data_IF_161467289625
#
_entry.id   IF_161467289625
#
_cell.length_a   1.000
_cell.length_b   1.000
_cell.length_c   1.000
_cell.angle_alpha   90.00
_cell.angle_beta   90.00
_cell.angle_gamma   90.00
#
_symmetry.space_group_name_H-M   'P 1'
#
loop_
_entity.id
_entity.type
_entity.pdbx_description
1 polymer ?
#
# COMPACT_ATOMS: atom_id res chain seq x y z
N UNK A 1 12.09 7.01 31.95
CA UNK A 1 10.64 6.24 31.24
C UNK A 1 9.80 5.91 32.35
N UNK A 2 8.46 6.35 32.69
CA UNK A 2 7.64 5.97 33.64
C UNK A 2 7.08 4.51 33.64
N UNK A 3 6.72 4.54 34.36
CA UNK A 3 6.22 2.78 34.95
C UNK A 3 5.29 2.55 33.58
N UNK A 4 4.63 3.39 33.05
CA UNK A 4 3.20 3.10 31.86
C UNK A 4 3.90 3.71 30.94
N UNK A 5 4.80 4.22 30.55
CA UNK A 5 5.19 4.42 29.23
C UNK A 5 5.64 3.58 28.10
N UNK A 6 5.13 3.45 27.28
CA UNK A 6 5.76 2.80 25.83
C UNK A 6 6.68 3.43 24.70
N UNK A 7 6.89 3.13 24.07
CA UNK A 7 7.38 3.75 22.70
C UNK A 7 5.59 3.54 22.12
N UNK A 8 5.56 4.25 20.74
CA UNK A 8 4.54 4.40 20.14
C UNK A 8 4.13 3.17 19.09
N UNK A 9 3.03 2.68 18.77
CA UNK A 9 2.89 1.34 17.83
C UNK A 9 3.53 1.96 16.00
N UNK A 10 3.83 0.95 15.39
CA UNK A 10 3.84 1.07 13.88
C UNK A 10 2.93 0.14 13.68
N UNK A 11 2.26 0.90 12.51
CA UNK A 11 1.49 0.30 11.52
C UNK A 11 2.39 -0.03 10.54
N UNK A 12 3.01 -0.82 10.11
CA UNK A 12 3.91 -1.40 8.84
C UNK A 12 3.02 -1.52 6.92
N UNK A 13 1.84 -1.45 7.62
CA UNK A 13 0.70 -2.03 6.14
C UNK A 13 -0.70 -1.30 6.94
N UNK A 14 -1.19 -0.16 5.99
CA UNK A 14 -2.16 -0.07 5.86
C UNK A 14 -2.32 0.12 4.39
N UNK A 15 -4.09 0.60 4.28
CA UNK A 15 -4.60 1.10 3.15
C UNK A 15 -6.15 2.59 4.05
N UNK A 16 -4.99 3.56 3.78
CA UNK A 16 -5.81 4.89 4.18
C UNK A 16 -6.96 5.38 3.49
N UNK A 17 -7.02 4.70 2.51
CA UNK A 17 -8.53 5.10 1.18
C UNK A 17 -9.40 4.47 1.72
N UNK A 18 -9.53 3.20 2.42
CA UNK A 18 -10.09 2.29 2.71
C UNK A 18 -11.01 2.59 3.82
N UNK A 19 -10.39 4.00 4.82
CA UNK A 19 -11.34 4.45 5.80
C UNK A 19 -13.17 4.32 5.86
N UNK A 20 -13.40 5.19 4.67
CA UNK A 20 -14.81 5.37 4.17
C UNK A 20 -15.20 4.35 3.76
N UNK A 21 -14.33 3.44 3.37
CA UNK A 21 -15.82 1.91 2.97
C UNK A 21 -16.50 1.37 3.94
N UNK A 22 -16.35 1.51 4.87
CA UNK A 22 -17.44 1.44 6.16
C UNK A 22 -19.16 2.66 6.10
N UNK A 23 -19.13 3.01 4.82
CA UNK A 23 -20.42 3.64 4.49
C UNK A 23 -20.48 3.03 3.22
N UNK A 24 -19.90 1.81 2.61
CA UNK A 24 -20.18 1.68 1.05
C UNK A 24 -21.45 0.82 1.31
N UNK A 25 -22.44 1.01 -0.32
CA UNK A 25 -23.37 0.11 -0.14
C UNK A 25 -22.79 -1.26 -0.87
N UNK A 26 -23.61 -2.32 -0.40
CA UNK A 26 -23.34 -3.65 0.12
C UNK A 26 -22.58 -4.35 -1.73
N UNK A 27 -21.98 -5.09 -2.08
CA UNK A 27 -21.54 -5.22 -3.49
C UNK A 27 -22.78 -6.05 -3.99
N UNK A 28 -22.71 -6.13 -5.34
CA UNK A 28 -23.79 -6.82 -5.91
C UNK A 28 -23.85 -8.16 -5.63
N UNK A 29 -22.91 -9.23 -4.77
CA UNK A 29 -23.44 -10.75 -4.22
C UNK A 29 -21.89 -10.54 -3.10
N UNK A 30 -22.14 -11.47 -2.36
CA UNK A 30 -21.34 -11.48 -1.52
C UNK A 30 -19.95 -12.35 -2.26
N UNK A 31 -18.60 -11.43 -1.68
CA UNK A 31 -17.09 -12.65 -2.72
C UNK A 31 -17.10 -13.58 -1.78
N UNK A 32 -16.50 -14.14 -2.45
CA UNK A 32 -16.19 -15.97 -1.46
C UNK A 32 -14.99 -16.41 -2.04
N UNK A 33 -13.95 -15.38 -2.41
CA UNK A 33 -13.00 -15.59 -3.12
C UNK A 33 -12.11 -14.27 -2.60
N UNK A 34 -10.69 -14.63 -3.03
CA UNK A 34 -9.76 -13.33 -3.42
C UNK A 34 -10.39 -12.38 -4.25
N UNK A 35 -9.68 -12.80 -5.92
CA UNK A 35 -10.31 -12.17 -6.46
C UNK A 35 -12.30 -11.70 -6.81
N UNK A 36 -12.52 -12.33 -6.15
CA UNK A 36 -14.04 -11.71 -5.82
C UNK A 36 -13.95 -10.24 -5.05
N UNK A 37 -13.48 -10.23 -4.22
CA UNK A 37 -13.23 -9.41 -3.22
C UNK A 37 -12.51 -8.27 -3.73
N UNK A 38 -11.64 -8.33 -4.48
CA UNK A 38 -10.78 -7.34 -5.25
C UNK A 38 -11.89 -6.91 -6.31
N UNK A 39 -12.76 -7.53 -7.44
CA UNK A 39 -13.50 -7.25 -8.70
C UNK A 39 -14.55 -6.17 -7.44
N UNK A 40 -15.50 -6.94 -6.80
CA UNK A 40 -16.68 -6.28 -6.48
C UNK A 40 -16.86 -5.07 -5.21
N UNK A 41 -15.52 -5.31 -4.57
CA UNK A 41 -15.18 -3.86 -3.50
C UNK A 41 -14.39 -3.35 -3.62
N UNK A 42 -12.71 -3.40 -3.82
CA UNK A 42 -11.44 -3.03 -3.70
C UNK A 42 -11.44 -2.06 -4.59
N UNK A 43 -11.28 -2.63 -6.46
CA UNK A 43 -11.38 -2.16 -7.57
C UNK A 43 -12.54 -1.04 -7.58
N UNK A 44 -13.64 -1.39 -7.01
CA UNK A 44 -14.51 -0.10 -7.15
C UNK A 44 -14.32 0.95 -5.76
N UNK A 45 -13.55 1.07 -5.38
CA UNK A 45 -13.58 1.91 -4.82
C UNK A 45 -12.25 3.08 -4.79
N UNK A 46 -11.16 2.15 -4.98
CA UNK A 46 -10.14 3.27 -5.45
C UNK A 46 -10.68 3.62 -6.80
N UNK A 47 -11.22 3.88 -7.62
CA UNK A 47 -11.30 4.46 -8.64
C UNK A 47 -12.41 5.38 -8.36
N UNK A 48 -13.19 5.23 -7.37
CA UNK A 48 -14.19 6.08 -6.58
C UNK A 48 -13.71 7.47 -6.15
N UNK A 49 -12.19 7.10 -5.93
CA UNK A 49 -11.62 8.49 -5.18
C UNK A 49 -11.23 9.65 -6.18
N UNK A 50 -11.21 10.69 -5.66
CA UNK A 50 -10.48 11.86 -5.71
C UNK A 50 -9.57 12.08 -4.56
N UNK A 51 -8.80 13.16 -4.79
CA UNK A 51 -8.25 13.89 -4.02
C UNK A 51 -8.75 14.41 -2.50
N UNK A 52 -10.01 14.92 -2.45
CA UNK A 52 -10.73 15.63 -1.41
C UNK A 52 -11.10 14.03 -0.79
N UNK A 53 -11.85 12.52 -1.17
CA UNK A 53 -12.03 11.78 -0.65
C UNK A 53 -10.67 11.29 0.13
N UNK A 54 -9.41 11.26 -0.39
CA UNK A 54 -8.00 10.92 -0.34
C UNK A 54 -7.56 11.79 0.96
N UNK A 55 -7.87 13.30 0.84
CA UNK A 55 -7.46 13.62 2.16
C UNK A 55 -8.03 13.32 3.71
N UNK A 56 -9.72 13.40 2.98
CA UNK A 56 -10.76 13.02 4.52
C UNK A 56 -10.47 11.47 4.80
N UNK A 57 -10.09 10.78 3.83
CA UNK A 57 -10.33 9.06 4.24
C UNK A 57 -8.87 9.00 4.99
N UNK A 58 -7.54 9.51 4.49
CA UNK A 58 -6.34 9.90 5.57
C UNK A 58 -6.57 10.15 6.98
N UNK A 59 -7.26 11.52 6.77
CA UNK A 59 -7.05 12.23 7.98
C UNK A 59 -8.03 11.18 8.97
N UNK A 60 -8.84 10.67 8.78
CA UNK A 60 -9.79 9.60 9.22
C UNK A 60 -8.98 8.77 9.94
N UNK A 61 -8.50 7.91 8.94
CA UNK A 61 -7.67 6.67 9.25
C UNK A 61 -6.11 7.48 10.10
N UNK A 62 -5.64 8.48 9.99
CA UNK A 62 -4.57 8.85 11.17
C UNK A 62 -5.15 9.12 12.46
N UNK A 63 -6.06 10.02 12.67
CA UNK A 63 -7.06 9.55 13.87
C UNK A 63 -7.11 8.55 14.46
N UNK A 64 -7.41 7.63 13.59
CA UNK A 64 -7.38 5.99 14.63
C UNK A 64 -6.55 5.56 14.77
N UNK A 65 -5.76 5.87 13.92
CA UNK A 65 -4.34 5.17 14.90
C UNK A 65 -3.48 5.57 15.77
N UNK A 66 -3.70 7.22 15.51
CA UNK A 66 -3.49 7.68 16.67
C UNK A 66 -3.89 7.11 18.31
N UNK A 67 -5.31 7.68 17.97
CA UNK A 67 -6.47 6.94 19.27
C UNK A 67 -5.98 5.97 20.01
N UNK A 68 -5.65 4.69 18.47
CA UNK A 68 -5.22 3.42 19.31
C UNK A 68 -4.10 3.27 19.64
N UNK A 69 -2.73 4.08 20.09
CA UNK A 69 -1.44 4.53 20.31
C UNK A 69 -0.43 4.12 19.12
N UNK A 70 -1.05 3.97 17.82
CA UNK A 70 -0.01 4.14 16.74
C UNK A 70 0.20 5.92 16.29
N UNK A 71 1.86 5.71 15.96
CA UNK A 71 2.49 7.46 15.87
C UNK A 71 3.06 7.19 14.24
N UNK A 72 2.95 6.16 14.29
CA UNK A 72 4.30 5.78 12.64
C UNK A 72 3.05 4.82 12.04
N UNK A 73 2.77 5.01 10.63
CA UNK A 73 2.10 4.06 9.39
C UNK A 73 2.58 4.02 8.36
N UNK A 74 2.44 3.54 7.62
CA UNK A 74 3.11 3.04 6.72
C UNK A 74 2.04 2.30 5.54
N UNK A 75 1.68 3.80 4.73
CA UNK A 75 0.30 3.90 3.67
C UNK A 75 0.43 3.56 2.40
N UNK A 76 0.02 2.11 2.31
CA UNK A 76 -0.30 1.75 0.30
C UNK A 76 -1.36 1.77 0.03
N UNK A 77 -1.17 3.20 -0.97
CA UNK A 77 -2.30 3.97 -1.99
C UNK A 77 -2.39 3.43 -3.01
N UNK A 78 -4.01 3.43 -3.29
CA UNK A 78 -4.14 3.01 -4.55
C UNK A 78 -5.21 3.81 -4.74
N UNK A 79 -5.35 4.68 -6.37
CA UNK A 79 -6.11 5.50 -6.62
C UNK A 79 -6.17 6.33 -8.12
N UNK A 80 -6.56 4.97 -9.00
CA UNK A 80 -5.94 4.96 -10.43
C UNK A 80 -6.68 6.48 -11.02
N UNK A 81 -8.04 6.78 -10.53
CA UNK A 81 -8.60 8.31 -10.86
C UNK A 81 -7.97 9.48 -10.50
N UNK A 82 -7.21 9.63 -9.42
CA UNK A 82 -6.22 10.57 -8.54
C UNK A 82 -5.30 10.14 -8.01
N UNK A 83 -4.52 10.09 -9.31
CA UNK A 83 -2.83 9.95 -8.99
C UNK A 83 -2.26 10.93 -8.68
N UNK A 84 -1.85 11.52 -9.61
CA UNK A 84 -0.56 12.79 -9.39
C UNK A 84 -1.15 13.10 -7.84
N UNK A 85 -0.48 13.44 -7.34
CA UNK A 85 -0.75 14.22 -5.67
C UNK A 85 -1.23 13.70 -4.57
N UNK A 86 -1.46 12.64 -4.94
CA UNK A 86 -2.52 11.70 -4.06
C UNK A 86 -1.61 11.08 -2.61
N UNK A 87 0.02 11.25 -2.55
CA UNK A 87 0.95 10.93 -1.59
C UNK A 87 1.49 12.30 -1.13
N UNK A 88 1.14 13.27 -1.74
CA UNK A 88 1.51 14.43 -0.45
C UNK A 88 0.48 14.91 -0.09
N UNK A 89 -1.03 14.75 -0.82
CA UNK A 89 -2.12 14.83 0.12
C UNK A 89 -2.40 14.14 0.94
N UNK A 90 -2.10 12.82 1.09
CA UNK A 90 -1.78 11.41 2.34
C UNK A 90 -1.33 12.15 3.43
N UNK A 91 0.04 12.73 3.09
CA UNK A 91 1.03 13.43 3.97
C UNK A 91 0.97 14.69 4.72
N UNK A 92 0.11 15.44 4.09
CA UNK A 92 -0.36 16.54 4.37
C UNK A 92 -1.87 16.25 5.27
N UNK A 93 -2.35 15.35 5.41
CA UNK A 93 -3.72 14.83 6.27
C UNK A 93 -2.98 14.02 7.46
N UNK A 94 -2.24 13.01 7.31
CA UNK A 94 -1.38 13.19 8.42
C UNK A 94 -0.84 14.20 9.11
N UNK A 95 0.04 14.73 9.07
CA UNK A 95 0.80 16.02 9.61
C UNK A 95 -0.18 16.85 10.28
N UNK A 96 -1.36 16.69 9.54
CA UNK A 96 -2.54 17.72 10.62
C UNK A 96 -2.87 17.29 11.97
N UNK A 97 -2.96 15.82 11.97
CA UNK A 97 -3.16 15.12 12.80
C UNK A 97 -2.40 14.72 13.84
N UNK A 98 -0.96 14.96 12.98
CA UNK A 98 0.54 14.42 13.88
C UNK A 98 0.64 13.18 13.93
N UNK A 99 0.24 12.25 13.16
CA UNK A 99 0.65 11.39 13.09
C UNK A 99 1.98 10.85 11.72
N UNK A 100 2.82 10.04 12.04
CA UNK A 100 4.12 10.24 11.09
C UNK A 100 3.41 8.79 10.05
N UNK A 101 3.92 9.71 8.91
CA UNK A 101 3.09 8.58 7.85
C UNK A 101 4.50 8.29 6.98
N UNK A 102 4.80 7.44 6.25
CA UNK A 102 5.56 6.73 5.30
C UNK A 102 4.64 6.22 3.81
N UNK A 103 4.56 7.36 2.84
CA UNK A 103 3.27 6.60 2.01
C UNK A 103 4.24 5.90 0.47
N UNK A 104 3.47 5.39 0.59
CA UNK A 104 3.67 4.51 -1.14
C UNK A 104 2.56 4.31 -1.89
N UNK A 105 2.85 5.08 -3.66
CA UNK A 105 1.93 4.51 -4.39
C UNK A 105 1.48 3.11 -5.10
N UNK A 106 0.88 2.12 -5.19
CA UNK A 106 1.07 0.53 -5.45
C UNK A 106 0.98 0.84 -6.81
N UNK A 107 1.83 1.08 -7.47
CA UNK A 107 1.64 1.02 -9.30
C UNK A 107 1.52 -0.51 -9.68
N UNK A 108 0.21 -0.44 -10.67
CA UNK A 108 -0.52 -1.88 -11.26
C UNK A 108 -0.36 -1.38 -13.01
N UNK A 109 -0.06 -2.52 -13.76
CA UNK A 109 -0.64 -2.71 -14.70
C UNK A 109 -2.69 -3.04 -15.20
N UNK A 110 -3.56 -2.79 -14.21
CA UNK A 110 -4.81 -3.10 -14.44
C UNK A 110 -5.29 -1.72 -14.65
N UNK A 111 -4.63 -0.78 -15.15
CA UNK A 111 -5.32 0.40 -15.63
C UNK A 111 -4.30 1.22 -16.85
N UNK A 112 -3.79 -0.17 -17.54
CA UNK A 112 -2.82 -0.37 -18.66
C UNK A 112 -1.44 0.69 -18.30
N UNK A 113 -0.30 0.75 -19.31
CA UNK A 113 0.61 1.07 -19.56
C UNK A 113 1.06 2.76 -18.86
N UNK A 114 0.03 3.56 -19.46
CA UNK A 114 -0.48 4.58 -19.09
C UNK A 114 -0.69 4.71 -17.37
N UNK A 115 -1.16 4.11 -16.72
CA UNK A 115 -1.34 4.13 -15.56
C UNK A 115 -0.59 4.02 -14.42
N UNK A 116 -0.27 2.54 -15.15
CA UNK A 116 1.81 2.03 -14.34
C UNK A 116 2.65 3.21 -14.49
N UNK A 117 2.80 3.90 -15.54
CA UNK A 117 3.66 5.17 -15.73
C UNK A 117 3.20 6.18 -15.18
N UNK A 118 2.11 6.63 -14.74
CA UNK A 118 1.42 7.59 -14.03
C UNK A 118 2.02 7.05 -12.26
N UNK A 119 1.40 6.14 -12.04
CA UNK A 119 2.06 5.65 -10.87
C UNK A 119 3.35 5.54 -10.28
N UNK A 120 4.33 5.18 -10.72
CA UNK A 120 5.54 5.35 -11.53
C UNK A 120 6.27 6.50 -10.84
N UNK A 121 5.27 7.64 -12.10
CA UNK A 121 5.93 9.54 -12.00
C UNK A 121 5.55 9.98 -10.48
N UNK A 122 4.23 9.50 -9.71
CA UNK A 122 3.47 9.55 -8.64
C UNK A 122 4.75 9.64 -7.14
N UNK A 123 5.27 8.20 -7.56
CA UNK A 123 5.99 7.74 -6.62
C UNK A 123 7.53 8.91 -6.57
N UNK A 124 7.97 8.78 -7.70
CA UNK A 124 9.12 9.43 -8.56
C UNK A 124 9.18 11.14 -7.88
N UNK A 125 7.91 11.61 -8.12
CA UNK A 125 7.79 13.32 -7.60
C UNK A 125 7.50 13.07 -6.33
N UNK A 126 6.93 12.15 -5.38
CA UNK A 126 6.86 12.34 -3.94
C UNK A 126 8.27 12.44 -3.40
N UNK A 127 8.92 11.04 -3.75
CA UNK A 127 10.26 10.62 -2.95
C UNK A 127 11.50 11.91 -3.61
N UNK A 128 11.08 12.32 -4.79
CA UNK A 128 12.54 13.74 -5.16
C UNK A 128 12.16 15.26 -4.53
N UNK A 129 10.93 15.45 -3.86
CA UNK A 129 10.41 16.02 -3.63
C UNK A 129 10.81 16.45 -1.76
N UNK A 130 10.99 15.50 -1.90
CA UNK A 130 11.68 14.93 -0.18
C UNK A 130 11.04 14.21 1.28
N UNK A 131 9.92 13.75 0.31
CA UNK A 131 8.59 13.00 0.62
C UNK A 131 8.85 11.77 1.88
N UNK A 132 8.65 11.34 2.77
CA UNK A 132 8.79 10.54 3.63
C UNK A 132 8.04 8.88 2.65
N UNK A 133 8.35 8.46 1.72
CA UNK A 133 7.94 7.26 1.33
C UNK A 133 8.61 6.07 0.59
N UNK A 134 8.35 5.37 0.20
CA UNK A 134 8.89 3.84 -0.86
C UNK A 134 8.15 3.78 -1.95
N UNK A 135 8.67 2.89 -2.30
CA UNK A 135 8.37 2.46 -3.97
C UNK A 135 7.47 1.66 -3.76
N UNK A 136 5.99 1.64 -4.43
CA UNK A 136 4.90 0.90 -4.28
C UNK A 136 4.52 0.05 -5.70
N UNK A 137 4.23 -1.55 -5.32
CA UNK A 137 3.99 -2.07 -6.69
C UNK A 137 2.58 -2.75 -5.68
N UNK A 138 1.65 -2.94 -6.35
CA UNK A 138 -0.18 -3.35 -5.85
C UNK A 138 0.47 -5.06 -5.38
N UNK A 139 0.28 -5.86 -6.73
CA UNK A 139 1.04 -7.35 -6.08
C UNK A 139 1.58 -7.60 -7.93
N UNK A 140 2.48 -8.49 -7.76
CA UNK A 140 3.19 -9.24 -8.46
C UNK A 140 2.06 -10.02 -10.09
N UNK A 141 0.92 -10.69 -9.81
CA UNK A 141 0.57 -10.60 -10.23
C UNK A 141 -0.13 -9.38 -11.58
N UNK A 142 -0.57 -8.44 -10.51
CA UNK A 142 -1.16 -7.26 -11.68
C UNK A 142 -0.11 -6.53 -11.94
N UNK A 143 1.30 -6.85 -12.14
CA UNK A 143 2.35 -6.29 -12.97
C UNK A 143 2.79 -7.03 -13.81
N UNK A 144 3.22 -6.55 -14.82
CA UNK A 144 4.20 -6.73 -15.75
C UNK A 144 5.76 -6.95 -15.23
N UNK A 145 6.44 -8.03 -16.10
CA UNK A 145 8.30 -7.75 -15.84
C UNK A 145 8.35 -6.57 -15.49
N UNK A 146 8.15 -5.79 -16.55
CA UNK A 146 9.04 -4.37 -16.66
C UNK A 146 8.84 -3.40 -15.59
N UNK A 147 7.25 -3.31 -15.14
CA UNK A 147 6.78 -2.76 -14.26
C UNK A 147 7.17 -2.74 -13.01
N UNK A 148 7.53 -4.17 -12.69
CA UNK A 148 8.18 -4.39 -11.33
C UNK A 148 9.74 -3.78 -10.77
N UNK A 149 10.71 -4.29 -12.69
CA UNK A 149 11.60 -4.12 -12.94
C UNK A 149 11.88 -2.47 -12.95
N UNK A 150 11.40 -1.28 -13.20
CA UNK A 150 11.23 -0.05 -12.53
C UNK A 150 11.03 0.50 -11.61
N UNK A 151 9.80 -0.18 -11.15
CA UNK A 151 10.00 -0.17 -9.69
C UNK A 151 10.85 -0.33 -8.74
N UNK A 152 11.76 -1.64 -8.88
CA UNK A 152 13.03 -1.78 -7.93
C UNK A 152 14.08 -0.91 -8.19
N UNK A 153 14.09 -0.09 -9.95
CA UNK A 153 15.17 0.38 -10.26
C UNK A 153 15.09 1.86 -9.40
N UNK A 154 13.94 2.43 -9.23
CA UNK A 154 13.11 3.68 -8.97
C UNK A 154 13.52 3.32 -7.41
N UNK A 155 13.17 2.04 -6.82
CA UNK A 155 13.41 2.18 -5.37
C UNK A 155 15.19 2.33 -4.96
N UNK A 156 15.92 1.61 -5.89
CA UNK A 156 17.46 1.99 -5.78
C UNK A 156 17.63 3.17 -5.99
N UNK A 157 17.49 4.02 -7.02
CA UNK A 157 17.43 5.58 -7.27
C UNK A 157 17.44 6.36 -6.21
N UNK A 158 16.08 6.25 -5.71
CA UNK A 158 15.29 6.97 -3.91
C UNK A 158 16.46 6.36 -3.01
N UNK A 159 17.34 5.49 -2.79
CA UNK A 159 17.72 4.70 -1.56
C UNK A 159 16.74 4.49 -0.99
N UNK A 160 15.68 3.89 -1.23
CA UNK A 160 14.14 3.34 -0.32
C UNK A 160 14.10 2.11 -1.14
N UNK A 161 13.13 1.12 -0.12
CA UNK A 161 12.67 -0.17 -0.74
C UNK A 161 11.64 0.04 -1.17
N UNK A 162 11.11 -1.48 -1.75
CA UNK A 162 9.97 -1.63 -2.17
C UNK A 162 8.43 -1.89 -1.54
N UNK A 163 7.19 -1.69 -1.31
CA UNK A 163 6.33 -2.18 -0.40
C UNK A 163 5.42 -2.73 -1.50
N UNK A 164 5.48 -4.44 -1.42
CA UNK A 164 4.38 -5.10 -2.41
C UNK A 164 3.54 -6.04 -1.89
N UNK A 165 2.63 -6.40 -1.85
CA UNK A 165 1.64 -7.23 -1.49
C UNK A 165 1.88 -8.98 -1.93
N UNK A 166 2.35 -9.94 -1.56
CA UNK A 166 2.90 -10.93 -1.41
C UNK A 166 2.23 -12.47 -1.31
N UNK A 167 1.78 -13.33 -2.12
CA UNK A 167 1.18 -14.61 -1.77
C UNK A 167 -0.15 -14.51 -0.26
N UNK A 168 -1.23 -13.19 -0.50
CA UNK A 168 -2.07 -13.39 -0.28
C UNK A 168 -3.07 -14.35 0.09
N UNK A 169 -3.61 -14.84 -1.29
CA UNK A 169 -4.46 -15.78 -1.52
C UNK A 169 -3.69 -16.54 -2.67
N UNK A 170 -4.23 -17.64 -3.01
CA UNK A 170 -3.97 -18.91 -4.12
C UNK A 170 -3.52 -18.37 -5.26
N UNK A 171 -4.41 -16.91 -5.81
CA UNK A 171 -3.89 -17.04 -7.08
C UNK A 171 -2.83 -15.32 -7.56
N UNK A 172 -2.11 -15.20 -6.06
CA UNK A 172 -1.67 -13.75 -6.22
C UNK A 172 -0.18 -14.53 -6.32
N UNK A 173 0.03 -14.60 -7.72
CA UNK A 173 1.65 -15.05 -8.13
C UNK A 173 2.26 -14.06 -8.03
N UNK A 174 3.83 -14.47 -7.43
CA UNK A 174 4.76 -13.91 -6.78
C UNK A 174 6.17 -13.88 -7.13
N UNK A 175 6.49 -15.03 -7.68
CA UNK A 175 7.89 -15.42 -8.47
C UNK A 175 8.44 -14.16 -9.20
N UNK A 176 7.74 -13.84 -9.62
CA UNK A 176 8.52 -12.55 -10.41
C UNK A 176 9.53 -11.59 -9.62
N UNK A 177 8.87 -11.27 -8.19
CA UNK A 177 9.59 -10.64 -7.48
C UNK A 177 11.35 -11.05 -7.21
N UNK A 178 11.19 -12.11 -7.21
CA UNK A 178 12.66 -13.55 -6.71
C UNK A 178 13.63 -12.36 -7.67
N UNK A 179 13.88 -12.24 -8.86
CA UNK A 179 15.13 -11.40 -9.64
C UNK A 179 15.49 -10.19 -8.42
N UNK A 180 14.67 -8.80 -7.74
CA UNK A 180 14.60 -7.91 -7.33
C UNK A 180 14.27 -7.45 -6.29
N UNK A 181 13.60 -8.86 -5.58
CA UNK A 181 13.32 -8.18 -4.09
C UNK A 181 15.27 -8.02 -3.42
N UNK A 182 14.95 -6.72 -2.48
CA UNK A 182 16.45 -6.55 -1.51
C UNK A 182 15.81 -6.70 -0.64
N UNK A 183 17.07 -6.65 0.55
CA UNK A 183 16.61 -6.57 1.82
C UNK A 183 15.82 -5.64 2.81
N UNK A 184 15.60 -4.37 1.77
CA UNK A 184 14.89 -2.95 2.72
C UNK A 184 13.49 -3.43 1.94
N UNK A 185 12.85 -4.51 1.18
CA UNK A 185 11.69 -4.25 1.00
C UNK A 185 10.43 -4.46 1.89
N UNK A 186 9.32 -4.43 1.72
CA UNK A 186 8.63 -4.70 2.69
C UNK A 186 7.13 -5.92 1.59
N UNK A 187 7.29 -7.25 2.46
CA UNK A 187 6.64 -8.19 1.43
C UNK A 187 5.29 -8.04 2.28
N UNK A 188 4.14 -8.31 2.27
CA UNK A 188 2.80 -8.18 2.78
C UNK A 188 2.05 -9.15 2.66
N UNK A 189 1.55 -9.40 3.40
CA UNK A 189 1.41 -10.84 3.98
C UNK A 189 1.49 -12.08 4.43
N UNK A 190 2.35 -12.53 2.87
CA UNK A 190 3.00 -13.69 2.71
C UNK A 190 1.87 -15.20 3.25
N UNK A 191 0.66 -15.09 3.17
CA UNK A 191 0.17 -16.27 3.77
C UNK A 191 -0.01 -17.60 3.09
N UNK A 192 -0.06 -17.62 1.88
CA UNK A 192 0.65 -18.49 0.78
C UNK A 192 2.29 -18.92 0.53
N UNK A 193 3.05 -18.24 1.24
CA UNK A 193 4.47 -18.35 0.73
C UNK A 193 4.91 -19.60 1.39
N UNK A 194 6.07 -20.32 0.47
CA UNK A 194 6.78 -21.37 1.23
C UNK A 194 7.44 -20.83 2.02
N UNK A 195 8.05 -21.51 3.22
CA UNK A 195 9.03 -21.48 4.39
C UNK A 195 10.51 -21.25 3.42
N UNK A 196 10.60 -21.11 2.04
CA UNK A 196 12.22 -21.59 1.31
C UNK A 196 11.98 -20.85 -0.26
N UNK A 197 11.18 -19.61 0.19
CA UNK A 197 10.47 -18.69 -0.72
C UNK A 197 11.83 -18.18 -1.41
N UNK A 198 12.40 -17.98 -1.06
CA UNK A 198 13.88 -17.47 -1.30
C UNK A 198 13.60 -15.75 -1.97
N UNK A 199 12.98 -14.95 -1.72
CA UNK A 199 12.56 -13.90 -1.37
C UNK A 199 13.41 -13.00 -0.52
N UNK A 200 14.29 -11.26 -0.79
CA UNK A 200 14.92 -10.91 0.59
C UNK A 200 13.18 -9.99 0.66
N UNK A 201 13.84 -9.34 2.04
CA UNK A 201 12.79 -8.52 2.59
C UNK A 201 12.31 -8.94 4.34
N UNK A 202 11.60 -7.84 4.58
CA UNK A 202 10.80 -8.08 5.55
C UNK A 202 9.45 -8.45 5.13
N UNK A 203 8.75 -9.89 6.25
CA UNK A 203 7.38 -9.64 6.01
C UNK A 203 6.64 -9.02 7.05
N UNK A 204 5.23 -8.37 6.54
CA UNK A 204 4.48 -7.71 7.23
C UNK A 204 3.26 -8.73 7.40
N UNK A 205 3.22 -9.23 9.03
CA UNK A 205 2.10 -10.25 9.38
C UNK A 205 0.98 -9.00 9.14
N UNK A 206 -0.42 -9.68 8.48
CA UNK A 206 -1.85 -8.98 8.41
C UNK A 206 -2.86 -9.83 9.18
N UNK A 207 -2.34 -10.13 10.40
CA UNK A 207 -3.59 -11.61 10.83
C UNK A 207 -4.92 -11.09 10.59
N UNK A 208 -5.26 -9.74 10.63
CA UNK A 208 -7.19 -9.65 11.05
C UNK A 208 -6.96 -9.58 9.52
N UNK A 209 -6.21 -9.31 8.55
CA UNK A 209 -7.14 -9.51 7.28
C UNK A 209 -6.91 -10.85 6.58
N UNK A 210 -5.51 -11.74 6.76
CA UNK A 210 -5.63 -13.29 6.54
C UNK A 210 -7.00 -13.96 7.00
N UNK A 211 -7.59 -13.47 7.84
CA UNK A 211 -8.44 -14.12 8.16
C UNK A 211 -10.55 -14.36 7.63
N UNK A 212 -10.10 -13.27 7.17
CA UNK A 212 -11.40 -13.23 5.89
C UNK A 212 -11.17 -13.88 4.77
#
# INVERSE_FOLDING_TARGET
MHANQTAGLVCAHNHFYSALARGMPAPPRTPTNFPEILELVWWRLDRALDLDTIYHSAKLSALTALESGCTAVIDHHESPNAIDGSLSVIADACAEVGVRVNCTYGVTDRHGPEGAAAGLAENDRFLSEGGRGMVGLHAAFTCTDDTIAAAAEMARTHGVGVHVHVAEGDNDTWEQLLPHSEDDWLLIHGVHLPDDHGLQGTIVHNARSNMN
#
